data_IF_337025218049
#
_entry.id   IF_337025218049
#
_cell.length_a   1.000
_cell.length_b   1.000
_cell.length_c   1.000
_cell.angle_alpha   90.00
_cell.angle_beta   90.00
_cell.angle_gamma   90.00
#
_symmetry.space_group_name_H-M   'P 1'
#
loop_
_entity.id
_entity.type
_entity.pdbx_description
1 polymer ?
#
# COMPACT_ATOMS: atom_id res chain seq x y z
N UNK A 1 24.25 -5.27 20.15
CA UNK A 1 24.04 -5.38 18.46
C UNK A 1 22.24 -5.29 18.07
N UNK A 2 22.15 -4.56 16.88
CA UNK A 2 21.07 -4.12 16.21
C UNK A 2 20.78 -5.33 15.85
N UNK A 3 19.74 -5.98 15.62
CA UNK A 3 19.12 -7.60 15.23
C UNK A 3 18.71 -7.26 13.86
N UNK A 4 18.84 -7.75 12.94
CA UNK A 4 18.85 -7.28 11.22
C UNK A 4 17.19 -7.67 11.32
N UNK A 5 16.23 -6.73 10.54
CA UNK A 5 14.99 -7.22 10.64
C UNK A 5 15.57 -9.05 9.05
N UNK A 6 14.13 -9.73 9.08
CA UNK A 6 13.91 -10.72 8.09
C UNK A 6 12.64 -10.90 7.71
N UNK A 7 11.87 -11.49 6.68
CA UNK A 7 10.83 -11.36 6.01
C UNK A 7 10.73 -12.64 6.41
N UNK A 8 11.32 -14.07 7.18
CA UNK A 8 10.47 -14.96 7.39
C UNK A 8 10.00 -15.01 8.45
N UNK A 9 8.40 -16.12 9.11
CA UNK A 9 8.69 -17.10 10.05
C UNK A 9 6.96 -15.83 10.63
N UNK A 10 6.44 -15.81 9.33
CA UNK A 10 4.92 -14.96 9.32
C UNK A 10 3.75 -15.87 10.69
N UNK A 11 4.26 -17.00 10.37
CA UNK A 11 3.36 -18.02 11.55
C UNK A 11 3.48 -17.76 13.15
N UNK A 12 4.59 -17.13 13.04
CA UNK A 12 4.78 -16.55 14.71
C UNK A 12 4.42 -15.88 15.47
N UNK A 13 3.23 -15.62 15.06
CA UNK A 13 1.56 -14.46 14.89
C UNK A 13 1.01 -15.49 16.41
N UNK A 14 0.97 -16.78 15.65
CA UNK A 14 0.01 -17.69 16.58
C UNK A 14 0.48 -17.50 18.26
N UNK A 15 2.18 -17.83 18.15
CA UNK A 15 2.59 -17.41 19.57
C UNK A 15 1.94 -16.48 20.32
N UNK A 16 2.37 -15.02 19.59
CA UNK A 16 2.15 -13.84 20.11
C UNK A 16 0.38 -12.91 20.45
N UNK A 17 -0.39 -13.43 19.07
CA UNK A 17 -1.34 -13.83 18.97
C UNK A 17 -2.47 -14.66 18.92
N UNK A 18 -2.59 -15.82 20.14
CA UNK A 18 -3.52 -16.73 19.88
C UNK A 18 -4.69 -16.82 19.64
N UNK A 19 -5.32 -15.35 19.87
CA UNK A 19 -6.89 -15.21 19.14
C UNK A 19 -7.02 -15.09 17.82
N UNK A 20 -6.05 -14.55 16.95
CA UNK A 20 -6.29 -14.02 15.61
C UNK A 20 -6.93 -15.13 14.51
N UNK A 21 -8.21 -14.86 14.20
CA UNK A 21 -8.83 -15.82 13.48
C UNK A 21 -8.54 -15.46 11.51
N UNK A 22 -7.45 -15.48 11.51
CA UNK A 22 -6.63 -15.35 10.22
C UNK A 22 -6.19 -16.46 9.26
N UNK A 23 -7.03 -16.34 8.07
CA UNK A 23 -6.68 -17.55 7.05
C UNK A 23 -5.55 -16.90 6.12
N UNK A 24 -5.03 -17.49 5.67
CA UNK A 24 -3.96 -17.34 4.40
C UNK A 24 -4.64 -17.46 3.17
N UNK A 25 -4.43 -16.46 2.24
CA UNK A 25 -4.85 -17.37 1.06
C UNK A 25 -4.41 -18.44 0.37
N UNK A 26 -4.81 -18.74 -0.65
CA UNK A 26 -4.31 -20.13 -1.16
C UNK A 26 -3.42 -19.91 -2.03
N UNK A 27 -2.86 -20.82 -2.07
CA UNK A 27 -1.51 -20.93 -2.56
C UNK A 27 -1.12 -19.95 -4.09
N UNK A 28 -2.29 -20.31 -4.77
CA UNK A 28 -2.16 -19.13 -5.57
C UNK A 28 -1.99 -17.86 -5.73
N UNK A 29 -2.39 -17.49 -4.97
CA UNK A 29 -2.85 -16.20 -4.33
C UNK A 29 -2.00 -15.74 -3.33
N UNK A 30 -1.02 -16.81 -2.63
CA UNK A 30 -0.01 -16.40 -1.68
C UNK A 30 1.25 -16.40 -2.15
N UNK A 31 1.84 -14.97 -2.01
CA UNK A 31 3.18 -14.87 -3.14
C UNK A 31 3.84 -14.35 -1.90
N UNK A 32 3.86 -14.94 -1.04
CA UNK A 32 4.98 -15.08 0.09
C UNK A 32 6.42 -15.22 -0.14
N UNK A 33 6.08 -16.96 -0.28
CA UNK A 33 7.49 -17.52 -1.05
C UNK A 33 8.19 -16.92 -1.70
N UNK A 34 8.00 -16.30 -3.28
CA UNK A 34 8.09 -15.96 -3.93
C UNK A 34 8.88 -14.15 -3.49
N UNK A 35 8.09 -13.45 -2.79
CA UNK A 35 8.67 -12.95 -2.06
C UNK A 35 10.26 -12.67 -1.17
N UNK A 36 10.45 -13.76 -0.25
CA UNK A 36 11.13 -14.69 0.12
C UNK A 36 12.39 -14.44 -0.75
N UNK A 37 11.90 -15.39 -1.76
CA UNK A 37 12.94 -15.71 -2.37
C UNK A 37 13.52 -14.36 -3.34
N UNK A 38 12.90 -13.51 -3.47
CA UNK A 38 13.65 -11.64 -3.78
C UNK A 38 13.98 -11.38 -2.59
N UNK A 39 14.03 -11.32 -2.03
CA UNK A 39 14.58 -11.19 -0.62
C UNK A 39 16.01 -11.76 -0.61
N UNK A 40 16.27 -12.68 -1.13
CA UNK A 40 17.71 -13.25 -0.77
C UNK A 40 18.49 -13.06 -2.06
N UNK A 41 17.96 -13.10 -3.52
CA UNK A 41 18.24 -12.84 -4.53
C UNK A 41 18.76 -11.21 -4.86
N UNK A 42 20.21 -11.20 -5.68
CA UNK A 42 20.59 -9.53 -6.22
C UNK A 42 19.13 -9.35 -6.81
N UNK A 43 18.88 -7.87 -6.90
CA UNK A 43 17.57 -7.65 -7.72
C UNK A 43 17.80 -6.88 -9.01
N UNK A 44 17.16 -7.87 -9.60
CA UNK A 44 17.07 -7.34 -11.39
C UNK A 44 17.40 -5.97 -11.35
N UNK A 45 17.66 -5.81 -13.12
CA UNK A 45 17.32 -4.36 -13.02
C UNK A 45 15.83 -4.08 -13.95
N UNK A 46 15.18 -3.42 -13.27
CA UNK A 46 13.76 -3.04 -13.71
C UNK A 46 13.74 -2.50 -15.24
N UNK A 47 12.49 -2.29 -16.00
CA UNK A 47 12.58 -1.19 -16.96
C UNK A 47 12.88 0.24 -16.47
N UNK A 48 13.82 0.91 -17.27
CA UNK A 48 14.20 1.80 -16.48
C UNK A 48 13.30 3.35 -17.23
N UNK A 49 12.56 3.53 -18.14
CA UNK A 49 11.50 3.47 -18.66
C UNK A 49 10.26 3.77 -18.00
N UNK A 50 9.72 2.78 -17.09
CA UNK A 50 8.69 2.80 -15.60
C UNK A 50 8.93 3.93 -14.95
N UNK A 51 8.13 4.84 -14.81
CA UNK A 51 7.48 5.46 -13.65
C UNK A 51 7.46 4.51 -12.67
N UNK A 52 8.26 4.97 -11.66
CA UNK A 52 7.95 4.43 -9.89
C UNK A 52 7.08 5.51 -9.24
N UNK A 53 5.92 5.65 -8.88
CA UNK A 53 4.99 6.43 -8.07
C UNK A 53 5.20 5.85 -6.74
N UNK A 54 5.50 6.67 -5.65
CA UNK A 54 5.57 6.51 -4.11
C UNK A 54 4.34 7.16 -3.62
N UNK A 55 3.66 6.18 -3.15
CA UNK A 55 2.09 6.95 -2.45
C UNK A 55 1.90 6.59 -0.42
N UNK A 56 2.32 7.53 -0.07
CA UNK A 56 1.98 7.57 1.62
C UNK A 56 0.70 7.62 2.09
N UNK A 57 0.35 6.75 3.28
CA UNK A 57 -1.13 7.55 3.85
C UNK A 57 -1.31 8.37 4.79
N UNK A 58 -2.20 8.22 5.52
CA UNK A 58 -2.36 9.69 6.16
C UNK A 58 -1.58 9.85 7.27
N UNK A 59 -1.40 11.23 7.25
CA UNK A 59 -0.38 12.29 8.03
C UNK A 59 0.96 12.19 7.65
N UNK A 60 1.36 11.38 6.62
CA UNK A 60 2.51 11.46 6.11
C UNK A 60 2.77 13.05 5.56
N UNK A 61 2.72 13.46 5.47
CA UNK A 61 2.80 15.02 4.67
C UNK A 61 3.33 15.68 6.04
N UNK A 62 3.29 15.32 7.16
CA UNK A 62 4.09 15.88 8.56
C UNK A 62 5.41 14.71 8.80
N UNK A 63 5.25 13.80 8.56
CA UNK A 63 6.80 13.13 8.49
C UNK A 63 7.93 13.32 7.58
N UNK A 64 8.83 13.54 8.21
CA UNK A 64 10.27 14.36 7.58
C UNK A 64 10.81 12.83 7.16
N UNK A 65 11.28 12.69 6.02
CA UNK A 65 11.86 11.74 5.45
C UNK A 65 11.12 10.62 4.98
N UNK A 66 10.03 10.77 4.93
CA UNK A 66 8.72 9.70 4.50
C UNK A 66 8.94 9.25 2.94
N UNK A 67 9.55 7.76 2.82
CA UNK A 67 9.90 7.33 1.57
C UNK A 67 11.06 7.75 0.90
N UNK A 68 12.10 8.81 1.92
CA UNK A 68 13.62 8.88 1.30
C UNK A 68 14.11 7.75 0.80
N UNK A 69 14.25 6.75 2.11
CA UNK A 69 15.18 5.47 1.41
C UNK A 69 14.87 5.08 0.14
N UNK A 70 13.73 4.58 0.08
CA UNK A 70 12.83 4.17 -1.04
C UNK A 70 13.40 4.98 -2.27
N UNK A 71 12.88 6.17 -2.41
CA UNK A 71 13.19 7.13 -3.27
C UNK A 71 14.47 7.23 -3.88
N UNK A 72 15.28 7.53 -2.62
CA UNK A 72 16.81 7.80 -3.28
C UNK A 72 17.92 6.22 -3.62
N UNK A 73 17.17 5.12 -3.38
CA UNK A 73 17.64 3.81 -3.65
C UNK A 73 17.36 3.64 -5.09
N UNK A 74 15.81 3.76 -5.39
CA UNK A 74 15.52 3.65 -6.49
C UNK A 74 15.84 4.55 -7.79
N UNK A 75 16.16 6.20 -7.20
CA UNK A 75 16.95 6.87 -7.91
C UNK A 75 18.44 6.66 -8.05
N UNK A 76 19.46 6.27 -7.45
CA UNK A 76 20.36 5.80 -7.39
C UNK A 76 20.76 4.38 -8.39
N UNK A 77 19.38 3.70 -9.16
CA UNK A 77 19.33 2.44 -9.74
C UNK A 77 18.85 3.23 -10.89
N UNK A 78 18.82 4.47 -11.26
CA UNK A 78 18.31 5.16 -12.61
C UNK A 78 16.92 5.14 -13.09
N UNK A 79 16.08 4.89 -12.08
CA UNK A 79 14.54 5.30 -12.34
C UNK A 79 13.92 6.32 -11.89
N UNK A 80 12.98 7.17 -12.88
CA UNK A 80 12.37 7.79 -12.77
C UNK A 80 11.26 7.81 -11.26
N UNK A 81 11.31 8.31 -10.25
CA UNK A 81 10.95 8.49 -9.61
C UNK A 81 9.77 9.45 -8.48
N UNK A 82 8.29 9.37 -8.89
CA UNK A 82 7.26 10.33 -8.32
C UNK A 82 7.21 9.70 -6.68
N UNK A 83 7.45 10.97 -5.90
CA UNK A 83 7.14 10.82 -4.86
C UNK A 83 5.60 11.56 -4.62
N UNK A 84 4.27 11.26 -4.23
CA UNK A 84 3.15 11.73 -4.32
C UNK A 84 2.97 12.57 -3.69
N UNK A 85 2.70 13.33 -3.67
CA UNK A 85 1.84 14.88 -2.26
C UNK A 85 0.70 14.15 -1.65
N UNK A 86 0.46 14.09 -0.62
CA UNK A 86 -0.89 13.71 0.36
C UNK A 86 -1.20 14.65 0.82
N UNK A 87 -2.67 14.62 0.70
CA UNK A 87 -3.16 15.66 1.89
C UNK A 87 -4.44 14.81 2.98
N UNK A 88 -3.61 14.62 4.47
CA UNK A 88 -4.10 13.71 5.40
C UNK A 88 -5.72 14.74 5.07
N UNK A 89 -6.54 15.85 4.73
CA UNK A 89 -7.39 16.32 5.01
C UNK A 89 -8.22 15.88 4.25
N UNK A 90 -8.14 14.94 3.21
CA UNK A 90 -8.95 14.56 2.17
C UNK A 90 -9.19 13.29 2.23
N UNK A 91 -10.17 13.18 2.13
CA UNK A 91 -11.22 11.32 2.06
C UNK A 91 -10.49 11.04 0.85
N UNK A 92 -10.35 9.78 0.44
CA UNK A 92 -9.91 8.61 -0.42
C UNK A 92 -10.30 9.48 -1.89
N UNK A 93 -11.66 9.64 -1.93
CA UNK A 93 -11.82 9.62 -3.29
C UNK A 93 -11.48 11.20 -3.76
N UNK A 94 -11.76 12.39 -2.90
CA UNK A 94 -11.18 13.66 -3.17
C UNK A 94 -8.99 13.86 -3.67
N UNK A 95 -8.85 12.62 -2.36
CA UNK A 95 -7.32 12.58 -2.63
C UNK A 95 -6.76 11.61 -4.21
N UNK A 96 -7.43 10.79 -4.22
CA UNK A 96 -7.32 10.10 -5.90
C UNK A 96 -7.65 10.91 -6.63
N UNK A 97 -8.65 11.94 -7.19
CA UNK A 97 -8.81 12.85 -8.06
C UNK A 97 -7.55 14.15 -8.13
N UNK A 98 -7.07 14.36 -6.51
CA UNK A 98 -5.79 14.57 -6.99
C UNK A 98 -4.55 14.29 -7.41
N UNK A 99 -4.45 13.00 -7.34
CA UNK A 99 -3.64 11.66 -7.73
C UNK A 99 -3.63 11.82 -8.95
N UNK A 100 -5.16 11.94 -9.71
CA UNK A 100 -5.19 11.68 -11.22
C UNK A 100 -4.55 12.57 -11.49
N UNK A 101 -5.07 13.81 -11.49
CA UNK A 101 -4.56 15.07 -12.28
C UNK A 101 -2.89 15.18 -11.93
N UNK A 102 -2.37 15.04 -10.82
CA UNK A 102 -0.75 15.08 -10.80
C UNK A 102 0.13 13.76 -11.65
N UNK A 103 -0.11 12.85 -11.43
CA UNK A 103 0.08 11.71 -12.35
C UNK A 103 0.16 12.12 -14.06
N UNK A 104 -1.53 12.21 -14.25
CA UNK A 104 -1.36 12.42 -15.77
C UNK A 104 -0.85 13.82 -15.95
N UNK A 105 -0.23 14.31 -15.30
CA UNK A 105 0.43 15.97 -16.11
C UNK A 105 2.15 15.34 -16.00
N UNK A 106 2.26 14.24 -15.07
CA UNK A 106 3.89 14.04 -14.73
C UNK A 106 4.13 12.72 -15.75
N UNK A 107 3.40 12.41 -16.65
CA UNK A 107 3.38 10.91 -17.39
C UNK A 107 3.49 11.20 -18.69
N UNK A 108 4.79 10.92 -19.37
CA UNK A 108 5.14 11.16 -21.00
C UNK A 108 4.17 10.23 -21.20
N UNK A 109 3.54 11.01 -23.00
CA UNK A 109 3.24 9.96 -23.90
C UNK A 109 3.43 8.89 -23.72
N UNK A 110 2.91 7.59 -23.76
CA UNK A 110 2.93 6.28 -24.05
C UNK A 110 3.81 5.31 -22.52
N UNK A 111 4.28 6.92 -21.63
CA UNK A 111 5.35 6.11 -20.90
C UNK A 111 4.15 5.13 -19.15
N UNK A 112 4.75 3.89 -19.05
CA UNK A 112 4.19 3.28 -18.20
C UNK A 112 4.15 3.73 -16.66
N UNK A 113 3.82 2.94 -15.89
CA UNK A 113 3.96 3.49 -14.49
C UNK A 113 3.70 1.73 -13.82
N UNK A 114 4.26 2.39 -12.31
CA UNK A 114 3.76 1.00 -11.38
C UNK A 114 3.56 2.22 -10.03
N UNK A 115 3.00 1.03 -9.22
CA UNK A 115 2.31 2.47 -7.88
C UNK A 115 3.40 1.30 -6.78
N UNK A 116 4.02 1.87 -5.89
CA UNK A 116 4.26 1.30 -4.40
C UNK A 116 3.43 2.27 -3.20
N UNK A 117 2.11 1.87 -2.76
CA UNK A 117 1.50 2.60 -2.21
C UNK A 117 1.38 2.10 -0.77
N UNK A 118 1.08 2.19 0.13
CA UNK A 118 1.46 2.78 1.99
C UNK A 118 0.23 2.95 2.73
N UNK A 119 -0.68 2.25 3.46
CA UNK A 119 -1.83 2.54 4.40
C UNK A 119 -2.85 3.54 3.04
N UNK A 120 -3.32 3.98 3.68
CA UNK A 120 -4.46 5.24 2.96
C UNK A 120 -4.10 5.15 1.75
N UNK A 121 -3.09 5.15 1.46
CA UNK A 121 -2.16 5.71 -0.23
C UNK A 121 -2.77 4.86 -1.30
N UNK A 122 -2.78 3.90 -0.76
CA UNK A 122 -3.67 2.54 -1.29
C UNK A 122 -4.87 3.12 -1.85
N UNK A 123 -6.19 2.96 -0.92
CA UNK A 123 -7.16 3.49 -1.67
C UNK A 123 -6.80 4.52 -2.69
N UNK A 124 -6.25 5.62 -2.03
CA UNK A 124 -6.27 7.18 -2.57
C UNK A 124 -5.77 6.50 -4.04
N UNK A 125 -4.58 5.92 -4.24
CA UNK A 125 -4.38 5.24 -5.71
C UNK A 125 -5.65 4.41 -6.52
N UNK A 126 -6.07 3.43 -5.72
CA UNK A 126 -7.23 2.62 -6.11
C UNK A 126 -8.78 3.51 -6.67
N UNK A 127 -8.78 4.67 -5.70
CA UNK A 127 -9.61 6.03 -6.45
C UNK A 127 -9.29 6.68 -7.86
N UNK A 128 -7.80 7.30 -7.44
CA UNK A 128 -7.78 7.60 -9.08
C UNK A 128 -7.26 6.65 -10.58
N UNK A 129 -7.49 5.26 -9.96
CA UNK A 129 -6.98 4.73 -11.60
C UNK A 129 -8.90 4.22 -11.81
N UNK A 130 -9.47 3.66 -10.37
CA UNK A 130 -11.44 3.50 -11.09
C UNK A 130 -11.48 4.63 -11.52
N UNK A 131 -11.44 6.38 -11.47
CA UNK A 131 -11.67 7.18 -12.21
C UNK A 131 -11.19 7.34 -13.20
N UNK A 132 -10.00 6.84 -13.41
CA UNK A 132 -8.98 7.44 -14.64
C UNK A 132 -8.96 6.12 -15.59
N UNK A 133 -9.34 6.14 -16.74
CA UNK A 133 -9.46 4.64 -17.54
C UNK A 133 -8.01 5.01 -18.70
N UNK A 134 -7.18 5.78 -18.89
CA UNK A 134 -5.96 6.07 -19.34
C UNK A 134 -4.82 5.90 -18.34
N UNK A 135 -5.09 6.25 -16.90
CA UNK A 135 -4.43 5.77 -15.96
C UNK A 135 -4.35 4.12 -15.75
N UNK A 136 -5.19 3.59 -15.57
CA UNK A 136 -5.55 2.29 -15.78
C UNK A 136 -4.66 1.48 -16.15
N UNK A 137 -5.00 1.74 -17.85
CA UNK A 137 -4.04 1.53 -18.79
C UNK A 137 -2.90 1.86 -18.54
N UNK A 138 -2.13 2.15 -18.65
CA UNK A 138 -0.66 3.00 -18.12
C UNK A 138 0.32 2.06 -16.59
N UNK A 139 -0.84 1.74 -15.98
CA UNK A 139 -0.49 1.14 -14.71
C UNK A 139 -0.05 -0.13 -14.77
N UNK A 140 1.37 -0.39 -14.86
CA UNK A 140 1.96 -1.80 -15.12
C UNK A 140 1.77 -2.97 -13.34
N UNK A 141 1.30 -1.57 -12.93
CA UNK A 141 0.58 -2.78 -11.25
C UNK A 141 0.93 -1.97 -10.29
N UNK A 142 0.31 -2.29 -9.33
CA UNK A 142 0.03 -1.49 -7.82
C UNK A 142 0.47 -2.69 -7.07
N UNK A 143 1.07 -2.17 -5.64
CA UNK A 143 2.02 -3.05 -4.25
C UNK A 143 0.83 -2.22 -3.58
N UNK A 144 0.18 -2.92 -2.44
CA UNK A 144 -0.92 -1.82 -1.65
C UNK A 144 -0.03 -2.89 0.22
N UNK A 145 0.63 -1.85 0.41
CA UNK A 145 1.55 -1.91 1.48
C UNK A 145 0.17 -1.63 2.58
N UNK A 146 -0.10 -2.91 3.90
CA UNK A 146 -1.22 -2.18 4.96
C UNK A 146 -2.12 -1.86 4.47
N UNK A 147 -2.97 -1.94 3.93
CA UNK A 147 -4.21 -1.14 3.24
C UNK A 147 -4.86 -1.67 3.93
N UNK A 148 -6.31 -0.56 4.76
CA UNK A 148 -7.14 -0.42 5.46
C UNK A 148 -8.32 -0.86 4.64
N UNK A 149 -8.42 -2.19 4.26
CA UNK A 149 -9.25 -2.89 3.72
C UNK A 149 -10.35 -2.90 4.83
N UNK A 150 -10.75 -3.04 6.10
CA UNK A 150 -10.96 -2.68 7.38
C UNK A 150 -11.32 -1.88 8.27
N UNK A 151 -11.79 -1.18 9.13
CA UNK A 151 -11.91 0.03 9.82
C UNK A 151 -10.72 0.27 10.57
N UNK A 152 -9.94 1.20 10.99
CA UNK A 152 -8.58 1.17 12.03
C UNK A 152 -9.62 1.56 13.61
N UNK A 153 -9.80 0.68 14.80
CA UNK A 153 -10.17 0.25 16.13
C UNK A 153 -9.96 1.97 16.44
N UNK A 154 -8.54 2.07 16.31
CA UNK A 154 -7.96 3.30 16.97
C UNK A 154 -8.26 4.51 16.69
N UNK A 155 -8.12 4.79 15.30
CA UNK A 155 -9.34 6.07 15.01
C UNK A 155 -10.84 5.95 14.73
N UNK A 156 -12.28 4.42 15.09
CA UNK A 156 -13.01 4.78 15.53
C UNK A 156 -13.19 5.45 17.26
N UNK A 157 -12.02 4.87 18.02
CA UNK A 157 -11.96 5.39 19.08
C UNK A 157 -11.65 6.80 19.66
N UNK A 158 -10.73 7.27 18.41
CA UNK A 158 -10.62 9.16 18.24
C UNK A 158 -11.41 9.75 17.83
N UNK A 159 -12.73 9.14 16.73
CA UNK A 159 -13.92 9.27 16.75
C UNK A 159 -15.10 9.51 17.35
N UNK A 160 -14.62 8.55 18.58
CA UNK A 160 -16.07 8.58 19.37
C UNK A 160 -16.81 7.19 18.86
N UNK A 161 -16.50 6.24 18.37
CA UNK A 161 -17.31 5.14 17.53
C UNK A 161 -16.76 3.85 18.78
N UNK A 162 -15.84 4.41 19.29
CA UNK A 162 -15.40 2.90 19.96
C UNK A 162 -16.14 2.72 21.11
N UNK A 163 -16.55 0.97 21.76
CA UNK A 163 -17.55 0.84 22.43
C UNK A 163 -17.22 1.67 23.74
N UNK A 164 -18.06 2.19 24.31
CA UNK A 164 -17.87 2.22 26.28
C UNK A 164 -17.35 0.77 27.01
N UNK A 165 -15.82 1.62 27.12
CA UNK A 165 -15.35 0.11 28.11
C UNK A 165 -13.82 0.09 27.52
N UNK A 166 -13.41 0.43 26.67
CA UNK A 166 -12.46 0.44 25.86
C UNK A 166 -11.15 1.67 26.35
N UNK A 167 -10.73 1.06 27.77
CA UNK A 167 -9.27 1.27 28.33
C UNK A 167 -8.80 2.80 28.80
N UNK A 168 -8.40 3.37 29.52
CA UNK A 168 -7.88 4.75 30.25
C UNK A 168 -7.83 5.34 29.60
N UNK A 169 -8.78 6.88 29.27
CA UNK A 169 -8.70 7.84 28.60
C UNK A 169 -7.08 8.22 28.79
N UNK A 170 -6.46 8.54 27.77
CA UNK A 170 -5.26 9.20 27.65
C UNK A 170 -5.20 10.40 28.07
N UNK A 171 -4.77 11.30 28.17
CA UNK A 171 -4.78 12.89 28.38
C UNK A 171 -4.65 13.55 27.04
N UNK A 172 -4.03 13.22 26.74
CA UNK A 172 -3.90 13.41 24.90
C UNK A 172 -4.99 13.10 24.17
N UNK A 173 -5.54 12.15 24.57
CA UNK A 173 -7.38 12.09 23.86
C UNK A 173 -7.87 12.65 23.85
N UNK A 174 -8.30 13.61 24.50
CA UNK A 174 -9.37 14.53 24.70
C UNK A 174 -8.74 15.99 23.31
N UNK A 175 -7.51 15.75 23.43
CA UNK A 175 -7.02 17.18 22.41
C UNK A 175 -6.27 16.67 21.31
N UNK A 176 -6.44 15.25 21.10
CA UNK A 176 -6.49 14.71 19.24
C UNK A 176 -7.80 14.42 19.24
N UNK A 177 -9.02 14.28 19.75
CA UNK A 177 -10.47 14.16 19.45
C UNK A 177 -10.34 15.88 19.14
N UNK A 178 -10.44 16.55 19.68
CA UNK A 178 -10.29 18.03 19.47
C UNK A 178 -9.57 18.75 18.11
N UNK A 179 -8.52 17.97 17.69
CA UNK A 179 -7.62 18.31 16.43
C UNK A 179 -8.42 17.60 15.35
N UNK A 180 -8.74 16.03 15.60
CA UNK A 180 -9.08 15.25 14.22
C UNK A 180 -10.84 15.60 13.71
N UNK A 181 -11.25 15.83 15.24
CA UNK A 181 -12.76 16.79 15.33
C UNK A 181 -12.74 18.14 14.37
N UNK A 182 -11.78 18.90 14.56
CA UNK A 182 -11.29 20.09 13.43
C UNK A 182 -11.45 20.01 12.28
N UNK A 183 -12.36 20.63 11.28
CA UNK A 183 -12.50 19.97 10.02
C UNK A 183 -11.42 19.84 9.17
N UNK A 184 -10.08 20.43 9.40
CA UNK A 184 -9.03 19.90 8.61
C UNK A 184 -8.57 18.69 8.36
N UNK A 185 -8.87 17.88 9.32
CA UNK A 185 -8.39 16.48 8.84
C UNK A 185 -9.54 15.20 9.41
N UNK A 186 -10.73 15.91 9.25
CA UNK A 186 -11.77 15.12 9.48
C UNK A 186 -12.38 14.08 8.53
N UNK A 187 -12.16 14.03 7.25
CA UNK A 187 -12.48 13.33 5.98
C UNK A 187 -11.70 12.45 5.76
N UNK A 188 -10.26 12.39 5.74
CA UNK A 188 -9.25 11.82 5.67
C UNK A 188 -9.14 10.46 6.82
N UNK A 189 -9.46 10.59 7.53
CA UNK A 189 -9.45 10.29 9.06
C UNK A 189 -10.45 9.16 9.05
N UNK A 190 -11.62 10.08 8.73
CA UNK A 190 -13.13 9.36 8.55
C UNK A 190 -12.28 7.88 7.44
N UNK A 191 -12.46 8.23 6.59
CA UNK A 191 -12.29 6.94 5.77
C UNK A 191 -11.24 6.01 5.54
N UNK A 192 -10.85 6.02 6.90
CA UNK A 192 -9.80 4.73 7.54
C UNK A 192 -10.59 4.45 8.76
N UNK A 193 -11.94 5.09 8.82
CA UNK A 193 -12.69 4.82 10.07
C UNK A 193 -13.96 3.36 9.72
N UNK A 194 -14.74 2.84 10.54
CA UNK A 194 -16.00 2.31 10.04
C UNK A 194 -16.86 3.09 9.91
N UNK A 195 -16.81 4.54 9.84
CA UNK A 195 -17.19 6.11 9.24
C UNK A 195 -17.08 6.27 7.74
N UNK A 196 -15.96 5.36 7.33
CA UNK A 196 -16.02 5.86 5.84
C UNK A 196 -16.77 5.83 5.09
N UNK A 197 -16.51 6.65 3.97
CA UNK A 197 -17.31 6.54 2.55
C UNK A 197 -17.74 5.38 1.75
N UNK A 198 -18.99 5.20 1.45
CA UNK A 198 -19.07 3.71 1.56
C UNK A 198 -18.67 3.50 -0.70
N UNK A 199 -18.12 4.45 -0.93
CA UNK A 199 -17.57 4.47 -2.18
C UNK A 199 -16.13 3.91 -1.59
N UNK A 200 -15.36 3.87 -0.79
CA UNK A 200 -14.00 3.28 -0.67
C UNK A 200 -14.27 1.62 -0.37
N UNK A 201 -15.53 1.26 0.48
CA UNK A 201 -15.93 -0.57 0.13
C UNK A 201 -16.12 -0.91 -1.38
N UNK A 202 -16.87 -0.10 -2.04
CA UNK A 202 -17.32 -0.35 -3.59
C UNK A 202 -15.72 -0.37 -4.37
N UNK A 203 -14.98 -0.02 -3.99
CA UNK A 203 -13.84 0.02 -4.60
C UNK A 203 -12.95 -1.08 -4.75
N UNK A 204 -12.44 -1.60 -2.84
CA UNK A 204 -12.12 -2.17 -2.69
C UNK A 204 -12.69 -4.01 -2.99
N UNK A 205 -13.97 -3.68 -2.98
CA UNK A 205 -14.78 -4.96 -3.73
C UNK A 205 -14.89 -5.35 -5.00
N UNK A 206 -14.50 -4.34 -5.92
CA UNK A 206 -14.67 -4.25 -7.33
C UNK A 206 -13.65 -3.99 -7.82
N UNK A 207 -12.00 -4.25 -7.68
CA UNK A 207 -10.68 -3.83 -8.27
C UNK A 207 -10.80 -4.56 -9.69
N UNK A 208 -10.44 -3.62 -10.65
CA UNK A 208 -10.71 -3.95 -12.01
C UNK A 208 -10.32 -5.23 -12.33
N UNK A 209 -10.31 -5.99 -13.07
CA UNK A 209 -9.99 -7.94 -13.36
C UNK A 209 -8.71 -7.29 -13.87
N UNK A 210 -8.14 -6.40 -14.71
CA UNK A 210 -7.15 -6.32 -15.66
C UNK A 210 -5.95 -5.25 -14.85
N UNK A 211 -6.16 -4.93 -13.42
CA UNK A 211 -5.61 -4.48 -12.80
C UNK A 211 -4.24 -5.29 -11.65
N UNK A 212 -3.24 -5.20 -11.96
CA UNK A 212 -1.88 -5.94 -11.42
C UNK A 212 -1.84 -5.49 -10.34
N UNK A 213 -2.25 -6.64 -9.39
CA UNK A 213 -2.27 -5.92 -7.91
C UNK A 213 -1.81 -7.13 -7.03
N UNK A 214 -1.27 -6.47 -5.89
CA UNK A 214 -0.94 -7.14 -5.20
C UNK A 214 -1.10 -6.58 -3.45
N UNK A 215 -1.27 -7.39 -2.42
CA UNK A 215 -1.31 -6.59 -1.40
C UNK A 215 -0.11 -7.21 -0.21
N UNK A 216 0.28 -6.56 0.80
CA UNK A 216 0.83 -6.75 1.90
C UNK A 216 0.27 -6.80 3.22
N UNK A 217 0.33 -8.14 3.96
CA UNK A 217 -0.38 -7.78 5.40
C UNK A 217 0.35 -8.34 6.23
N UNK A 218 0.50 -7.48 7.61
CA UNK A 218 1.63 -7.69 8.50
C UNK A 218 1.18 -7.82 9.69
N UNK A 219 2.27 -8.18 10.89
CA UNK A 219 1.86 -7.94 12.27
C UNK A 219 2.96 -7.48 12.80
N UNK A 220 3.41 -6.81 14.21
CA UNK A 220 4.26 -7.00 14.99
C UNK A 220 4.07 -7.67 16.42
N UNK A 221 4.34 -8.05 17.45
CA UNK A 221 4.61 -7.80 18.51
C UNK A 221 4.60 -6.68 19.61
N UNK A 222 5.54 -5.88 19.05
CA UNK A 222 6.07 -4.54 19.65
C UNK A 222 6.26 -3.54 18.94
N UNK A 223 6.16 -2.03 18.90
CA UNK A 223 6.50 -1.12 18.28
C UNK A 223 7.94 -1.13 17.72
N UNK A 224 8.24 -1.27 16.58
CA UNK A 224 9.65 -1.06 15.93
C UNK A 224 10.02 0.32 14.98
N UNK A 225 8.52 1.18 14.94
CA UNK A 225 9.21 2.05 14.19
C UNK A 225 8.73 3.53 14.97
N UNK A 226 9.13 4.98 15.18
CA UNK A 226 9.08 6.24 15.78
C UNK A 226 7.69 6.51 15.49
N UNK A 227 7.07 5.89 14.64
CA UNK A 227 5.80 7.11 14.00
C UNK A 227 4.01 5.97 14.36
N UNK A 228 3.69 6.65 14.71
CA UNK A 228 1.97 5.93 14.21
C UNK A 228 2.08 4.28 14.82
N UNK A 229 2.41 3.83 16.21
CA UNK A 229 2.05 2.94 16.85
C UNK A 229 1.58 2.64 18.26
N UNK A 230 -0.02 2.01 17.44
CA UNK A 230 -0.57 1.95 18.92
C UNK A 230 -1.14 0.62 19.57
N UNK A 231 0.55 0.09 19.57
CA UNK A 231 0.05 -1.62 19.75
C UNK A 231 -0.13 -1.78 21.78
N UNK A 232 -0.15 -0.95 22.33
CA UNK A 232 -0.92 -1.06 23.82
C UNK A 232 -2.01 -0.46 24.24
N UNK A 233 -2.53 0.15 22.95
CA UNK A 233 -4.06 0.46 23.04
C UNK A 233 -4.99 -0.47 22.29
N UNK A 234 -4.13 -1.40 20.78
CA UNK A 234 -4.44 -2.51 20.26
C UNK A 234 -5.12 -3.87 21.34
N UNK A 235 -3.62 -3.93 22.28
CA UNK A 235 -3.64 -5.05 22.88
C UNK A 235 -4.84 -4.82 23.81
N UNK A 236 -4.65 -3.43 24.22
CA UNK A 236 -5.52 -3.80 25.47
C UNK A 236 -7.47 -3.70 25.09
N UNK A 237 -7.53 -3.28 23.64
CA UNK A 237 -8.71 -3.26 22.91
C UNK A 237 -9.36 -4.81 22.77
N UNK A 238 -8.70 -5.71 22.07
CA UNK A 238 -8.66 -6.65 21.44
C UNK A 238 -7.44 -7.73 22.24
N UNK A 239 -7.22 -8.41 23.10
CA UNK A 239 -6.32 -8.99 23.27
C UNK A 239 -5.93 -9.80 22.34
N UNK A 240 -4.29 -10.71 22.80
CA UNK A 240 -4.42 -11.94 21.68
C UNK A 240 -4.43 -11.96 20.37
N UNK A 241 -4.91 -10.72 19.44
CA UNK A 241 -5.25 -10.56 18.26
C UNK A 241 -4.21 -9.57 17.58
N UNK A 242 -3.42 -10.09 16.47
CA UNK A 242 -2.51 -10.09 15.91
C UNK A 242 -2.66 -8.39 14.96
N UNK A 243 -1.47 -7.74 14.96
CA UNK A 243 -1.65 -6.09 14.60
C UNK A 243 -0.60 -5.55 14.12
N UNK A 244 -0.95 -5.04 12.93
CA UNK A 244 0.75 -3.72 12.82
C UNK A 244 0.53 -2.89 13.77
N UNK A 245 0.11 -2.59 14.69
CA UNK A 245 0.16 -1.51 15.65
C UNK A 245 -0.53 0.08 15.02
N UNK A 246 -1.75 -0.60 14.12
CA UNK A 246 -2.92 0.33 13.78
C UNK A 246 -3.61 -0.26 13.05
N UNK A 247 -3.56 -1.88 12.43
CA UNK A 247 -4.91 -2.12 12.09
C UNK A 247 -4.63 -3.71 12.66
N UNK A 248 -5.47 -4.31 12.99
CA UNK A 248 -5.69 -5.66 12.85
C UNK A 248 -5.20 -6.47 11.97
N UNK A 249 -4.74 -7.70 12.01
CA UNK A 249 -4.20 -8.42 10.79
C UNK A 249 -5.67 -8.62 9.81
N UNK A 250 -6.70 -9.21 9.92
CA UNK A 250 -8.16 -9.43 9.21
C UNK A 250 -8.52 -7.98 8.55
N UNK A 251 -7.97 -6.65 9.32
CA UNK A 251 -8.29 -6.05 8.20
C UNK A 251 -7.47 -4.80 7.63
N UNK A 252 -6.49 -5.66 7.15
CA UNK A 252 -5.54 -5.01 6.14
C UNK A 252 -5.59 -6.38 5.11
N UNK A 253 -6.38 -7.29 5.38
CA UNK A 253 -6.27 -8.57 3.76
C UNK A 253 -7.39 -7.68 2.95
N UNK A 254 -6.84 -8.21 1.53
CA UNK A 254 -8.24 -8.40 0.35
C UNK A 254 -8.51 -9.43 -0.25
N UNK A 255 -9.61 -9.82 0.05
CA UNK A 255 -9.99 -10.75 -0.63
C UNK A 255 -9.73 -11.06 -2.43
N UNK A 256 -9.24 -12.24 -2.71
CA UNK A 256 -9.19 -12.53 -4.17
C UNK A 256 -7.80 -11.90 -4.71
N UNK A 257 -7.23 -10.83 -3.91
CA UNK A 257 -5.63 -10.37 -3.82
C UNK A 257 -4.82 -11.16 -3.65
N UNK A 258 -3.77 -11.41 -5.02
CA UNK A 258 -2.27 -11.79 -4.19
C UNK A 258 -1.93 -11.15 -3.18
N UNK A 259 -1.49 -11.79 -2.34
CA UNK A 259 -0.88 -11.56 -0.77
C UNK A 259 0.54 -11.77 -0.47
N UNK A 260 0.71 -11.04 0.13
CA UNK A 260 2.56 -11.34 0.65
C UNK A 260 2.47 -11.34 2.35
N UNK A 261 2.86 -12.07 3.33
CA UNK A 261 2.61 -12.53 4.48
C UNK A 261 3.78 -12.06 4.86
N UNK A 262 3.94 -10.77 6.08
CA UNK A 262 5.58 -10.39 6.73
C UNK A 262 5.32 -10.02 8.15
N UNK A 263 6.56 -11.21 8.79
CA UNK A 263 6.43 -10.72 10.49
C UNK A 263 7.20 -9.75 11.35
N UNK A 264 6.65 -9.44 12.10
CA UNK A 264 7.60 -8.38 13.06
C UNK A 264 7.97 -7.31 12.33
N UNK A 265 7.01 -6.65 11.02
CA UNK A 265 6.45 -5.69 10.33
C UNK A 265 5.81 -4.79 10.86
N UNK A 266 5.62 -3.43 11.23
CA UNK A 266 4.77 -2.56 12.06
C UNK A 266 4.31 -1.20 11.01
N UNK A 267 3.16 -0.70 11.39
CA UNK A 267 2.80 0.32 10.29
C UNK A 267 3.60 1.13 9.89
N UNK A 268 4.30 1.68 10.74
CA UNK A 268 5.03 2.89 10.19
C UNK A 268 6.57 2.55 9.59
N UNK A 269 7.16 1.45 9.86
CA UNK A 269 8.39 0.94 9.19
C UNK A 269 8.55 0.85 7.34
N UNK A 270 7.81 0.32 6.61
CA UNK A 270 7.63 0.38 5.40
C UNK A 270 8.23 2.04 4.32
N UNK A 271 7.70 2.78 5.79
CA UNK A 271 7.94 4.46 5.18
C UNK A 271 9.23 5.00 5.74
N UNK A 272 9.40 4.44 6.73
CA UNK A 272 10.47 4.77 7.73
C UNK A 272 11.63 4.55 8.11
N UNK A 273 11.57 3.10 8.17
CA UNK A 273 12.97 1.89 8.52
C UNK A 273 12.59 2.13 10.18
N UNK A 274 13.71 1.58 11.08
CA UNK A 274 13.47 1.45 12.21
C UNK A 274 13.92 0.08 12.39
N UNK A 275 13.74 -0.26 13.82
CA UNK A 275 14.36 -1.52 14.06
C UNK A 275 15.04 -2.85 13.25
N UNK A 276 16.04 -2.49 12.79
CA UNK A 276 16.67 -3.20 11.47
C UNK A 276 16.02 -3.32 10.33
N UNK A 277 15.06 -2.82 10.18
CA UNK A 277 14.10 -2.88 8.77
C UNK A 277 14.81 -1.83 7.87
N UNK A 278 15.04 -2.37 6.78
CA UNK A 278 15.25 -2.29 4.86
C UNK A 278 14.36 -1.39 4.62
N UNK A 279 13.60 -0.09 4.81
CA UNK A 279 12.40 -0.26 3.65
C UNK A 279 13.02 0.25 2.13
N UNK A 280 13.84 0.90 2.05
CA UNK A 280 14.68 0.77 0.09
C UNK A 280 14.80 -0.48 -0.28
N UNK A 281 15.39 -2.11 0.44
CA UNK A 281 15.42 -3.08 0.35
C UNK A 281 13.57 -3.74 0.12
N UNK A 282 13.24 -3.64 1.16
CA UNK A 282 11.22 -3.88 0.95
C UNK A 282 10.66 -3.39 -0.15
N UNK A 283 10.84 -2.26 -0.35
CA UNK A 283 9.88 -1.87 -1.32
C UNK A 283 10.23 -2.56 -3.00
N UNK A 284 11.87 -2.73 -3.06
CA UNK A 284 12.85 -2.95 -4.52
C UNK A 284 12.05 -4.52 -4.57
N UNK A 285 11.86 -5.16 -3.45
CA UNK A 285 11.56 -6.56 -3.74
C UNK A 285 10.16 -6.75 -3.73
N UNK A 286 9.39 -6.22 -3.58
CA UNK A 286 7.71 -5.88 -3.92
C UNK A 286 7.42 -5.43 -5.60
N UNK A 287 8.49 -4.59 -5.73
CA UNK A 287 8.40 -4.03 -7.19
C UNK A 287 9.08 -5.14 -7.96
N UNK A 288 10.02 -6.54 -7.91
CA UNK A 288 10.68 -7.25 -8.70
C UNK A 288 9.82 -8.33 -8.47
N UNK A 289 8.75 -8.46 -7.73
CA UNK A 289 7.94 -9.32 -7.55
C UNK A 289 6.68 -9.05 -8.71
N UNK A 290 6.10 -7.72 -8.77
CA UNK A 290 5.06 -7.43 -9.26
C UNK A 290 5.39 -6.96 -11.12
N UNK A 291 7.00 -7.09 -11.06
CA UNK A 291 7.40 -7.47 -12.66
C UNK A 291 7.70 -8.72 -12.84
N UNK A 292 7.73 -9.71 -11.95
CA UNK A 292 8.19 -10.88 -12.89
C UNK A 292 6.43 -11.78 -12.44
N UNK A 293 5.89 -11.45 -11.74
CA UNK A 293 4.34 -11.92 -11.85
C UNK A 293 3.39 -11.16 -12.94
N UNK A 294 3.86 -10.45 -13.63
CA UNK A 294 3.06 -10.02 -14.49
C UNK A 294 3.14 -10.56 -15.80
N UNK A 295 2.13 -10.74 -16.03
CA UNK A 295 1.72 -11.54 -17.40
C UNK A 295 2.09 -11.02 -18.46
N UNK A 296 3.19 -11.73 -19.57
CA UNK A 296 3.63 -11.21 -20.43
C UNK A 296 2.60 -10.43 -21.78
N UNK A 297 2.26 -9.26 -21.76
CA UNK A 297 1.37 -8.65 -22.76
C UNK A 297 1.05 -10.05 -23.73
N UNK A 298 0.21 -10.19 -24.05
CA UNK A 298 0.08 -11.52 -25.36
C UNK A 298 -0.08 -10.95 -26.37
N UNK A 299 0.59 -10.88 -27.01
CA UNK A 299 1.48 -10.03 -28.43
C UNK A 299 0.46 -10.28 -29.50
N UNK A 300 -0.38 -9.50 -29.56
CA UNK A 300 -1.15 -8.87 -30.57
C UNK A 300 -1.06 -10.02 -31.99
N UNK A 301 -1.41 -10.97 -32.12
CA UNK A 301 -0.82 -11.40 -33.21
C UNK A 301 -1.16 -10.34 -34.50
N UNK A 302 0.78 -10.15 -35.35
CA UNK A 302 0.55 -8.94 -36.28
C UNK A 302 -0.56 -9.55 -37.26
N UNK A 303 -1.73 -9.39 -37.60
CA UNK A 303 -2.70 -9.41 -37.77
C UNK A 303 -2.90 -7.80 -39.08
N UNK A 304 -2.27 -7.69 -39.57
CA UNK A 304 -2.47 -6.17 -40.27
C UNK A 304 -1.17 -5.98 -41.12
N UNK A 305 -0.31 -6.30 -41.51
CA UNK A 305 0.72 -6.14 -42.25
C UNK A 305 -0.28 -6.46 -43.86
N UNK A 306 -0.85 -5.39 -44.38
CA UNK A 306 -1.37 -5.77 -45.50
C UNK A 306 0.21 -5.17 -46.52
N UNK A 307 0.55 -6.29 -47.80
CA UNK A 307 1.12 -5.89 -48.50
C UNK A 307 1.21 -4.59 -49.34
N UNK A 308 2.05 -3.73 -49.80
CA UNK A 308 1.98 -2.68 -50.03
C UNK A 308 2.14 -3.01 -51.37
N UNK A 309 0.25 -2.16 -51.76
CA UNK A 309 0.18 -1.98 -53.29
C UNK A 309 1.38 -1.11 -53.73
N UNK A 310 1.79 -0.84 -54.95
CA UNK A 310 2.61 -0.01 -55.35
C UNK A 310 1.92 0.35 -56.52
N UNK A 311 1.59 1.68 -56.83
CA UNK A 311 1.22 2.09 -58.30
C UNK A 311 1.83 2.53 -59.47
N UNK A 312 1.17 1.53 -60.46
CA UNK A 312 1.91 1.35 -61.97
C UNK A 312 2.11 2.71 -62.30
N UNK A 313 3.28 2.73 -62.53
CA UNK A 313 3.82 4.27 -63.55
C UNK A 313 3.17 4.33 -64.87
N UNK A 314 2.85 5.11 -65.80
CA UNK A 314 2.48 5.52 -66.75
C UNK A 314 3.54 5.23 -67.91
N UNK A 315 3.06 4.95 -68.84
CA UNK A 315 4.16 4.97 -70.48
C UNK A 315 2.41 4.21 -71.25
#
# INVERSE_FOLDING_TARGET
>A
MRTIWKPEGFEEWQRHFPATAFVRHPAELDWTDLFLQRWQTPLPALPKDTLVVLVAGLYSEFILYCNRACARSLTSAGHDVLRMPVRSSRGVIEQGRHIATLLGSRLKPGQRFVVLAHSKGGLDTLAALSQNKYLLDACDGIALVQPPAGPSPIIDTLLGHGAAGAGRSYRMDRFRQAMINSAPLAAGTRDISSSRDPQVAKILSALPDKLHCLHVVSWSAARRSQFDTHHQRLNALRPGHAHDGQFYMENLSLPGVPQICLPDLDHGQPILGGAGFDPARFWRTLLDVLHQTRAPERSTPDRFRSPEYSPHKPL
#
